data_IF_010393452444
#
_entry.id   IF_010393452444
#
_cell.length_a   1.000
_cell.length_b   1.000
_cell.length_c   1.000
_cell.angle_alpha   90.00
_cell.angle_beta   90.00
_cell.angle_gamma   90.00
#
_symmetry.space_group_name_H-M   'P 1'
#
loop_
_entity.id
_entity.type
_entity.pdbx_description
1 polymer ?
#
# COMPACT_ATOMS: atom_id res chain seq x y z
N UNK A 1 -10.00 -15.21 -3.67
CA UNK A 1 -9.12 -14.08 -3.10
C UNK A 1 -8.02 -14.18 -2.12
N UNK A 2 -6.63 -13.85 -2.13
CA UNK A 2 -5.82 -14.08 -1.38
C UNK A 2 -4.63 -12.58 -1.03
N UNK A 3 -3.47 -12.98 0.11
CA UNK A 3 -2.65 -11.88 0.61
C UNK A 3 -1.68 -11.60 -0.69
N UNK A 4 -1.00 -10.80 -0.71
CA UNK A 4 0.63 -11.02 -1.59
C UNK A 4 1.72 -11.75 -0.53
N UNK A 5 2.39 -12.02 -1.39
CA UNK A 5 3.43 -13.51 -0.56
C UNK A 5 4.31 -12.64 -0.61
N UNK A 6 5.70 -13.03 0.75
CA UNK A 6 6.76 -12.61 0.32
C UNK A 6 7.99 -12.77 -0.98
N UNK A 7 7.52 -13.77 -0.94
CA UNK A 7 7.98 -14.27 -2.73
C UNK A 7 7.73 -13.64 -3.41
N UNK A 8 6.55 -13.56 -4.02
CA UNK A 8 6.12 -12.83 -4.88
C UNK A 8 6.52 -12.08 -4.97
N UNK A 9 6.80 -10.46 -4.10
CA UNK A 9 6.77 -9.25 -3.85
C UNK A 9 9.07 -9.10 -4.14
N UNK A 10 9.39 -10.05 -3.52
CA UNK A 10 10.51 -10.11 -4.04
C UNK A 10 11.37 -10.37 -5.19
N UNK A 11 10.26 -11.23 -5.44
CA UNK A 11 10.94 -11.41 -7.15
C UNK A 11 10.47 -10.44 -7.91
N UNK A 12 9.54 -9.81 -8.15
CA UNK A 12 9.29 -8.54 -8.41
C UNK A 12 10.06 -7.59 -8.51
N UNK A 13 10.52 -7.59 -7.04
CA UNK A 13 11.36 -6.07 -7.01
C UNK A 13 12.89 -6.81 -8.09
N UNK A 14 13.47 -8.01 -7.25
CA UNK A 14 14.27 -8.32 -7.91
C UNK A 14 14.31 -8.27 -9.76
N UNK A 15 13.29 -8.30 -10.29
CA UNK A 15 13.32 -8.48 -11.66
C UNK A 15 13.40 -6.97 -12.26
N UNK A 16 12.70 -6.09 -11.54
CA UNK A 16 12.66 -4.56 -11.65
C UNK A 16 11.23 -4.40 -12.93
N UNK A 17 10.81 -5.15 -12.78
CA UNK A 17 9.84 -5.07 -14.21
C UNK A 17 8.57 -5.79 -14.17
N UNK A 18 7.87 -5.45 -14.55
CA UNK A 18 5.84 -5.99 -14.23
C UNK A 18 5.55 -5.75 -15.64
N UNK A 19 5.51 -6.23 -16.34
CA UNK A 19 4.40 -6.21 -17.93
C UNK A 19 5.66 -5.44 -18.48
N UNK A 20 5.13 -4.29 -19.22
CA UNK A 20 6.07 -3.27 -20.11
C UNK A 20 6.86 -2.20 -19.18
N UNK A 21 6.56 -2.06 -17.60
CA UNK A 21 6.59 -0.74 -16.94
C UNK A 21 8.27 -1.51 -16.25
N UNK A 22 9.14 -0.64 -15.87
CA UNK A 22 10.05 -0.91 -15.46
C UNK A 22 9.99 0.07 -14.22
N UNK A 23 11.53 -0.57 -13.25
CA UNK A 23 10.93 0.63 -11.82
C UNK A 23 11.55 2.16 -11.97
N UNK A 24 12.76 1.67 -13.19
CA UNK A 24 13.03 3.58 -13.41
C UNK A 24 11.88 4.51 -13.93
N UNK A 25 11.16 3.63 -14.99
CA UNK A 25 9.93 4.58 -15.50
C UNK A 25 8.69 4.86 -15.05
N UNK A 26 8.43 3.89 -13.77
CA UNK A 26 7.52 3.86 -12.78
C UNK A 26 7.57 5.31 -11.71
N UNK A 27 9.12 5.15 -11.62
CA UNK A 27 10.01 5.84 -10.21
C UNK A 27 9.27 7.52 -10.99
N UNK A 28 10.06 7.38 -12.58
CA UNK A 28 10.46 8.35 -13.45
C UNK A 28 9.00 9.70 -13.44
N UNK A 29 8.12 8.86 -13.32
CA UNK A 29 5.98 9.10 -13.93
C UNK A 29 5.98 9.82 -12.34
N UNK A 30 6.22 8.59 -11.23
CA UNK A 30 5.45 9.44 -9.97
C UNK A 30 6.59 10.39 -9.14
N UNK A 31 7.47 10.63 -9.95
CA UNK A 31 8.02 12.00 -9.21
C UNK A 31 7.28 13.20 -10.04
N UNK A 32 6.65 12.71 -11.15
CA UNK A 32 5.99 14.15 -11.38
C UNK A 32 4.60 14.35 -11.08
N UNK A 33 4.31 13.56 -9.97
CA UNK A 33 3.18 13.54 -9.86
C UNK A 33 2.78 14.87 -8.34
N UNK A 34 2.06 15.84 -8.09
CA UNK A 34 1.73 16.06 -6.79
C UNK A 34 0.31 15.45 -6.17
N UNK A 35 -0.33 14.70 -6.52
CA UNK A 35 -1.33 13.53 -6.00
C UNK A 35 -0.97 12.41 -6.50
N UNK A 36 -1.43 11.42 -5.44
CA UNK A 36 -1.42 10.23 -5.22
C UNK A 36 -2.61 9.59 -4.96
N UNK A 37 -2.85 8.22 -5.31
CA UNK A 37 -4.20 7.29 -5.06
C UNK A 37 -3.64 6.65 -3.40
N UNK A 38 -2.32 6.43 -3.46
CA UNK A 38 -1.77 5.93 -2.05
C UNK A 38 -0.86 6.44 -1.42
N UNK A 39 -1.01 6.52 -0.48
CA UNK A 39 0.08 6.86 0.36
C UNK A 39 0.24 5.23 1.44
N UNK A 40 1.49 4.86 0.59
CA UNK A 40 1.89 3.22 0.97
C UNK A 40 2.75 3.49 2.67
N UNK A 41 2.03 3.15 3.46
CA UNK A 41 2.55 3.14 5.03
C UNK A 41 3.31 1.71 5.24
N UNK A 42 4.64 1.79 5.64
CA UNK A 42 5.57 0.64 5.84
C UNK A 42 6.29 0.84 6.29
N UNK A 43 7.12 -0.72 7.38
CA UNK A 43 8.43 -1.10 7.77
C UNK A 43 9.63 -0.57 6.59
N UNK A 44 10.71 0.31 6.87
CA UNK A 44 12.13 -0.16 5.99
C UNK A 44 12.64 -1.34 5.92
N UNK A 45 12.29 -1.88 6.76
CA UNK A 45 12.97 -3.13 6.98
C UNK A 45 12.43 -4.41 6.07
N UNK A 46 10.94 -3.66 5.62
CA UNK A 46 10.15 -4.49 4.02
C UNK A 46 10.49 -3.82 3.21
N UNK A 47 11.74 -2.99 2.91
CA UNK A 47 12.04 -2.07 1.68
C UNK A 47 12.17 -2.74 0.43
N UNK A 48 12.36 -4.15 -0.12
CA UNK A 48 12.70 -4.94 -0.68
C UNK A 48 10.72 -5.82 -1.10
N UNK A 49 10.59 -6.06 -0.39
CA UNK A 49 8.91 -6.05 -0.53
C UNK A 49 7.72 -5.05 -1.18
N UNK A 50 8.34 -4.04 -0.72
CA UNK A 50 7.97 -2.61 -1.06
C UNK A 50 7.46 -2.35 -2.35
N UNK A 51 9.14 -2.47 -2.38
CA UNK A 51 9.56 -1.95 -4.09
C UNK A 51 8.63 -2.85 -5.03
N UNK A 52 8.68 -4.16 -4.78
CA UNK A 52 7.77 -5.09 -5.76
C UNK A 52 6.11 -4.49 -5.67
N UNK A 53 6.13 -4.43 -4.32
CA UNK A 53 4.57 -3.62 -4.04
C UNK A 53 4.12 -2.33 -4.93
N UNK A 54 5.07 -1.24 -5.07
CA UNK A 54 5.36 -0.27 -5.45
C UNK A 54 5.11 -0.51 -7.21
N UNK A 55 5.76 -1.71 -7.48
CA UNK A 55 5.86 -1.57 -8.88
C UNK A 55 4.05 -2.12 -9.41
N UNK A 56 3.72 -3.62 -8.31
CA UNK A 56 2.36 -4.17 -8.56
C UNK A 56 1.16 -3.07 -8.78
N UNK A 57 1.40 -1.75 -7.99
CA UNK A 57 0.12 -1.57 -7.70
C UNK A 57 0.22 -0.17 -9.21
N UNK A 58 1.50 -0.31 -9.34
CA UNK A 58 1.59 1.10 -10.38
C UNK A 58 0.89 0.65 -11.94
N UNK A 59 1.68 -0.69 -11.88
CA UNK A 59 1.02 -1.78 -13.11
C UNK A 59 -0.40 -1.77 -13.07
N UNK A 60 -1.00 -1.81 -11.73
CA UNK A 60 -2.63 -1.57 -12.14
C UNK A 60 -3.03 -0.16 -11.80
N UNK A 61 -2.57 0.63 -12.66
CA UNK A 61 -2.53 2.24 -12.66
C UNK A 61 -3.07 2.70 -11.34
N UNK A 62 -2.59 2.56 -10.25
CA UNK A 62 -2.38 3.24 -8.97
C UNK A 62 -1.36 4.16 -8.82
N UNK A 63 -1.47 5.60 -8.78
CA UNK A 63 -0.46 6.44 -8.22
C UNK A 63 -0.39 6.14 -7.00
N UNK A 64 1.05 5.82 -6.81
CA UNK A 64 1.69 5.17 -5.07
C UNK A 64 2.66 6.42 -4.47
N UNK A 65 2.45 6.83 -3.44
CA UNK A 65 3.66 7.09 -2.41
C UNK A 65 4.21 6.88 -1.72
N UNK A 66 5.61 6.50 -1.92
CA UNK A 66 6.08 5.95 -1.00
C UNK A 66 7.88 6.71 -0.43
N UNK A 67 7.82 7.24 0.52
CA UNK A 67 9.07 8.45 0.85
C UNK A 67 9.85 8.31 0.29
N UNK A 68 10.60 7.33 0.85
CA UNK A 68 11.98 6.61 0.45
C UNK A 68 12.75 6.42 -0.84
N UNK A 69 11.57 6.08 -1.55
CA UNK A 69 11.17 5.99 -3.41
C UNK A 69 11.44 7.33 -3.50
N UNK A 70 10.25 7.96 -3.28
CA UNK A 70 9.70 9.79 -4.14
C UNK A 70 10.91 10.65 -3.42
N UNK A 71 11.06 10.48 -2.57
CA UNK A 71 11.94 11.63 -1.43
C UNK A 71 12.92 11.37 -1.19
N UNK A 72 13.84 10.47 -1.30
CA UNK A 72 15.04 9.98 -0.92
C UNK A 72 15.83 10.61 -0.02
N UNK A 73 15.58 11.94 0.33
CA UNK A 73 16.30 12.72 0.98
C UNK A 73 15.76 13.44 2.39
N UNK A 74 14.87 12.31 2.68
CA UNK A 74 14.04 12.58 3.62
C UNK A 74 14.28 11.49 4.36
N UNK A 75 15.20 12.00 5.39
CA UNK A 75 15.95 11.04 6.75
C UNK A 75 15.21 10.20 7.38
N UNK A 76 13.89 9.06 7.67
CA UNK A 76 13.65 8.55 9.04
C UNK A 76 14.19 8.64 10.57
N UNK A 77 15.32 8.60 10.05
CA UNK A 77 16.34 8.29 11.56
C UNK A 77 16.90 10.03 12.16
N UNK A 78 16.33 11.18 11.17
CA UNK A 78 16.63 12.79 11.61
C UNK A 78 15.19 13.53 11.46
N UNK A 79 14.33 13.03 12.81
CA UNK A 79 12.83 13.66 12.62
C UNK A 79 13.04 15.25 12.87
N UNK A 80 12.89 15.74 11.67
CA UNK A 80 12.76 17.18 12.19
C UNK A 80 11.10 17.35 12.16
N UNK A 81 10.96 19.32 12.24
CA UNK A 81 9.93 19.81 12.04
C UNK A 81 9.12 19.51 10.56
N UNK A 82 10.01 20.23 9.73
CA UNK A 82 10.12 20.22 8.56
C UNK A 82 9.89 18.56 7.82
N UNK A 83 10.81 17.46 8.14
CA UNK A 83 10.66 16.33 7.37
C UNK A 83 9.20 15.90 8.40
N UNK A 84 8.83 16.04 9.31
CA UNK A 84 7.05 15.61 9.76
C UNK A 84 6.27 16.10 8.57
N UNK A 85 6.52 17.77 8.63
CA UNK A 85 5.68 18.58 7.97
C UNK A 85 5.27 18.12 6.39
N UNK A 86 6.87 17.67 5.82
CA UNK A 86 6.69 17.21 4.35
C UNK A 86 5.52 15.72 4.40
N UNK A 87 5.96 14.99 5.25
CA UNK A 87 5.27 13.64 5.48
C UNK A 87 3.56 13.64 5.28
N UNK A 88 3.29 14.98 6.95
CA UNK A 88 1.88 15.62 6.45
C UNK A 88 1.48 15.67 4.91
N UNK A 89 2.23 16.95 4.48
CA UNK A 89 1.59 17.32 2.82
C UNK A 89 1.71 16.14 2.37
N UNK A 90 2.30 14.97 2.31
CA UNK A 90 2.18 13.92 1.51
C UNK A 90 1.15 13.31 1.48
N UNK A 91 0.40 12.78 2.86
CA UNK A 91 -0.63 12.24 3.53
C UNK A 91 -1.73 12.70 2.97
N UNK A 92 -1.59 14.07 3.14
CA UNK A 92 -2.81 14.98 2.59
C UNK A 92 -2.98 15.56 0.90
N UNK A 93 -1.59 15.04 0.58
CA UNK A 93 -1.83 14.34 -1.75
C UNK A 93 -2.49 13.07 -1.74
N UNK A 94 -2.27 12.38 -0.43
CA UNK A 94 -2.77 11.35 -1.23
C UNK A 94 -4.70 11.03 -0.78
N UNK A 95 -4.96 9.93 -1.46
CA UNK A 95 -6.60 9.42 -1.50
C UNK A 95 -6.52 8.93 -0.60
N UNK A 96 -5.71 7.59 -0.07
CA UNK A 96 -6.01 6.90 1.01
C UNK A 96 -4.84 6.69 1.81
N UNK A 97 -4.97 5.73 2.68
CA UNK A 97 -3.16 4.96 3.27
C UNK A 97 -3.69 3.72 3.28
N UNK A 98 -2.68 3.01 2.57
CA UNK A 98 -2.28 1.57 2.84
C UNK A 98 -1.63 1.31 3.66
N UNK A 99 -1.72 0.44 4.44
CA UNK A 99 -0.97 -0.11 5.32
C UNK A 99 -0.30 -1.13 5.02
N UNK A 100 0.75 -1.41 4.89
CA UNK A 100 1.38 -2.30 4.60
C UNK A 100 2.41 -3.16 5.49
N UNK A 101 1.67 -4.08 5.44
CA UNK A 101 2.37 -5.02 6.98
C UNK A 101 2.59 -6.75 7.05
N UNK A 102 3.80 -6.39 7.66
CA UNK A 102 4.80 -7.93 7.90
C UNK A 102 5.01 -7.92 8.94
N UNK A 103 5.82 -9.29 9.75
CA UNK A 103 6.21 -9.33 10.83
C UNK A 103 6.94 -7.69 11.11
N UNK A 104 7.28 -7.21 10.46
CA UNK A 104 8.34 -5.70 10.77
C UNK A 104 7.85 -4.82 11.14
N UNK A 105 6.41 -4.76 11.08
CA UNK A 105 5.77 -3.40 11.01
C UNK A 105 5.65 -3.19 12.44
N UNK A 106 5.31 -3.94 13.72
CA UNK A 106 5.43 -3.61 15.07
C UNK A 106 6.86 -2.53 15.49
N UNK A 107 7.91 -3.22 14.49
CA UNK A 107 9.17 -2.50 15.11
C UNK A 107 8.90 -0.74 14.56
N UNK A 108 7.96 -0.11 13.64
CA UNK A 108 8.03 0.47 13.15
C UNK A 108 7.06 2.09 13.93
N UNK A 109 7.67 3.12 14.49
CA UNK A 109 7.23 4.06 15.26
C UNK A 109 6.18 4.57 14.08
N UNK A 110 6.77 5.19 12.82
CA UNK A 110 6.25 5.73 11.91
C UNK A 110 4.73 5.16 11.36
N UNK A 111 4.48 3.96 11.30
CA UNK A 111 3.11 4.01 10.63
C UNK A 111 2.58 3.69 11.39
N UNK A 112 2.41 3.71 13.03
CA UNK A 112 0.86 4.03 13.68
C UNK A 112 1.00 5.89 13.88
N UNK A 113 1.76 6.09 13.83
CA UNK A 113 1.69 7.77 13.56
C UNK A 113 1.02 7.70 12.31
N UNK A 114 1.75 7.68 11.24
CA UNK A 114 0.92 7.35 9.52
C UNK A 114 -0.19 7.41 9.78
N UNK A 115 -1.15 6.14 10.10
CA UNK A 115 -2.25 5.59 10.43
C UNK A 115 -3.10 6.79 11.30
N UNK A 116 -2.62 6.96 12.30
CA UNK A 116 -3.52 7.80 13.29
C UNK A 116 -3.60 9.28 12.56
N UNK A 117 -2.83 9.72 11.81
CA UNK A 117 -2.82 11.19 11.37
C UNK A 117 -4.03 11.07 10.04
N UNK A 118 -3.64 10.02 9.27
CA UNK A 118 -4.87 10.03 8.14
C UNK A 118 -6.25 9.53 8.49
N UNK A 119 -6.01 8.32 9.32
CA UNK A 119 -7.68 8.20 10.67
C UNK A 119 -8.62 9.43 10.68
N UNK A 120 -7.52 10.44 11.29
CA UNK A 120 -7.94 11.88 12.04
C UNK A 120 -8.69 12.51 10.93
N UNK A 121 -8.39 12.44 9.80
CA UNK A 121 -8.79 13.36 9.36
C UNK A 121 -10.12 13.33 7.92
N UNK A 122 -10.39 12.18 7.81
CA UNK A 122 -11.30 11.49 6.75
C UNK A 122 -10.83 10.37 5.98
N UNK A 123 -10.78 9.24 7.02
CA UNK A 123 -10.89 8.07 6.25
C UNK A 123 -10.85 7.12 5.05
N UNK A 124 -9.65 6.70 4.39
CA UNK A 124 -10.08 5.53 4.00
C UNK A 124 -8.56 4.80 4.19
N UNK A 125 -8.57 4.25 5.21
CA UNK A 125 -6.95 3.71 6.02
C UNK A 125 -7.47 2.20 5.32
N UNK A 126 -6.79 1.45 5.30
CA UNK A 126 -6.89 -0.10 4.54
C UNK A 126 -5.63 -1.10 5.05
N UNK A 127 -6.09 -2.20 5.33
CA UNK A 127 -4.52 -3.59 5.70
C UNK A 127 -4.28 -3.89 4.21
N UNK A 128 -2.40 -3.85 4.31
CA UNK A 128 -2.27 -5.00 3.14
C UNK A 128 -1.24 -6.08 3.89
N UNK A 129 -1.88 -6.97 4.27
CA UNK A 129 -0.91 -8.33 4.71
C UNK A 129 -0.58 -8.17 3.77
N UNK A 130 1.47 -8.67 3.72
CA UNK A 130 2.42 -9.34 3.43
C UNK A 130 3.14 -10.64 4.14
N UNK A 131 2.04 -11.95 3.77
CA UNK A 131 2.34 -12.98 4.38
C UNK A 131 3.47 -13.84 3.58
N UNK A 132 3.70 -15.29 4.31
CA UNK A 132 4.46 -16.31 3.42
C UNK A 132 3.99 -16.94 2.16
N UNK A 133 2.47 -17.48 2.58
CA UNK A 133 1.44 -17.83 1.50
C UNK A 133 -0.04 -17.31 1.51
N UNK A 134 -0.57 -17.41 0.59
CA UNK A 134 -1.61 -16.14 0.20
C UNK A 134 -2.86 -16.59 0.73
N UNK A 135 -3.08 -17.50 1.18
CA UNK A 135 -4.18 -18.11 2.08
C UNK A 135 -3.74 -18.02 3.92
N UNK A 136 -2.58 -17.54 4.48
CA UNK A 136 -2.42 -17.30 5.67
C UNK A 136 -3.14 -16.49 6.54
N UNK A 137 -3.53 -16.37 7.62
CA UNK A 137 -3.96 -15.69 8.98
C UNK A 137 -3.64 -14.79 9.03
N UNK A 138 -3.55 -13.61 9.00
CA UNK A 138 -3.23 -12.38 9.06
C UNK A 138 -3.54 -11.76 10.79
N UNK A 139 -2.79 -12.33 11.61
CA UNK A 139 -2.42 -11.46 13.19
C UNK A 139 -1.52 -10.34 13.58
N UNK A 140 -2.70 -9.53 12.31
CA UNK A 140 -2.15 -8.24 13.26
C UNK A 140 -1.72 -7.56 14.20
N UNK A 141 -1.85 -6.25 14.62
CA UNK A 141 -2.06 -5.80 15.78
C UNK A 141 -3.03 -5.22 15.80
N UNK A 142 -3.48 -5.64 17.48
CA UNK A 142 -5.39 -5.65 17.86
C UNK A 142 -5.84 -4.12 17.28
N UNK A 143 -5.32 -3.42 16.95
CA UNK A 143 -6.20 -1.80 16.43
C UNK A 143 -6.00 -2.22 15.02
N UNK A 144 -5.90 -2.89 14.00
CA UNK A 144 -5.54 -2.89 12.85
C UNK A 144 -6.86 -3.60 12.64
N UNK A 145 -7.68 -4.21 13.35
CA UNK A 145 -9.13 -5.38 12.97
C UNK A 145 -9.60 -4.72 12.50
N UNK A 146 -9.63 -3.09 13.41
CA UNK A 146 -10.65 -1.91 12.94
C UNK A 146 -11.19 -1.39 11.27
N UNK A 147 -10.15 -1.54 11.03
CA UNK A 147 -9.72 -1.46 9.25
C UNK A 147 -9.64 -2.68 8.37
N UNK A 148 -10.67 -2.16 6.77
CA UNK A 148 -10.73 -3.27 6.34
C UNK A 148 -9.29 -3.54 5.54
N UNK A 149 -9.22 -4.93 4.83
CA UNK A 149 -7.99 -5.34 4.20
C UNK A 149 -7.94 -5.55 2.89
N UNK A 150 -6.85 -5.69 2.38
CA UNK A 150 -6.70 -5.69 0.81
C UNK A 150 -6.38 -7.55 0.37
N UNK A 151 -7.09 -7.56 -0.39
CA UNK A 151 -6.55 -8.97 -1.35
C UNK A 151 -6.87 -8.80 -2.75
N UNK A 152 -6.18 -9.62 -3.47
CA UNK A 152 -5.93 -9.51 -4.89
C UNK A 152 -6.62 -10.96 -5.44
N UNK A 153 -6.99 -10.84 -6.37
CA UNK A 153 -7.71 -11.62 -7.59
C UNK A 153 -7.66 -11.95 -8.58
N UNK A 154 -6.96 -13.01 -9.42
CA UNK A 154 -6.88 -12.99 -10.36
C UNK A 154 -8.06 -13.42 -11.30
N UNK A 155 -8.73 -12.32 -12.18
CA UNK A 155 -10.05 -12.67 -12.68
C UNK A 155 -9.61 -14.20 -13.92
N UNK A 156 -10.20 -15.11 -14.34
CA UNK A 156 -10.43 -16.06 -14.90
C UNK A 156 -10.65 -16.19 -16.30
N UNK A 157 -11.11 -14.83 -16.89
CA UNK A 157 -11.52 -14.53 -17.69
C UNK A 157 -9.80 -13.32 -18.57
N UNK A 158 -9.40 -13.22 -17.65
CA UNK A 158 -8.42 -12.28 -18.28
C UNK A 158 -6.95 -12.62 -17.64
N UNK A 159 -6.24 -13.79 -17.73
CA UNK A 159 -5.48 -14.02 -16.50
C UNK A 159 -4.08 -12.91 -16.27
N UNK A 160 -4.16 -11.75 -16.70
CA UNK A 160 -3.02 -10.32 -16.44
C UNK A 160 -3.78 -9.43 -16.26
N UNK A 161 -5.16 -9.39 -15.40
CA UNK A 161 -5.93 -8.37 -14.69
C UNK A 161 -6.07 -8.63 -13.56
N UNK A 162 -5.30 -8.38 -12.82
CA UNK A 162 -6.01 -8.44 -11.09
C UNK A 162 -6.57 -7.45 -10.79
N UNK A 163 -7.47 -7.96 -9.82
CA UNK A 163 -8.20 -6.61 -9.32
C UNK A 163 -8.10 -6.93 -7.78
N UNK A 164 -8.36 -5.88 -6.87
CA UNK A 164 -8.18 -5.38 -5.24
C UNK A 164 -9.54 -5.11 -5.20
N UNK A 165 -9.24 -6.09 -4.11
CA UNK A 165 -10.86 -5.87 -3.35
C UNK A 165 -10.37 -5.12 -1.80
N UNK A 166 -11.32 -4.28 -0.95
CA UNK A 166 -11.61 -4.08 0.07
C UNK A 166 -12.50 -4.30 0.55
N UNK A 167 -12.04 -5.64 1.82
CA UNK A 167 -12.77 -6.35 2.68
C UNK A 167 -13.25 -5.87 3.94
N UNK A 168 -14.67 -5.17 4.18
CA UNK A 168 -14.65 -5.64 5.70
C UNK A 168 -15.21 -7.23 6.52
N UNK A 169 -15.74 -7.64 5.86
CA UNK A 169 -16.25 -8.91 6.04
C UNK A 169 -15.01 -10.06 4.82
N UNK A 170 -15.82 -11.43 4.70
CA UNK A 170 -16.12 -12.60 3.74
C UNK A 170 -16.72 -12.00 2.44
N UNK A 171 -18.29 -11.40 2.89
CA UNK A 171 -19.03 -11.39 2.31
C UNK A 171 -19.82 -9.74 2.13
N UNK A 172 -18.27 -8.95 2.02
CA UNK A 172 -19.03 -7.48 2.90
C UNK A 172 -17.64 -6.50 1.92
N UNK A 173 -17.45 -6.54 0.49
CA UNK A 173 -16.03 -5.61 -0.04
C UNK A 173 -16.78 -4.88 -1.47
N UNK A 174 -15.62 -4.26 -1.57
CA UNK A 174 -15.40 -3.29 -3.15
C UNK A 174 -14.34 -2.94 -3.43
N UNK A 175 -14.56 -2.64 -4.61
CA UNK A 175 -13.26 -2.82 -5.79
C UNK A 175 -12.61 -1.99 -4.91
N UNK A 176 -10.80 -1.81 -4.88
CA UNK A 176 -10.02 -0.44 -4.77
C UNK A 176 -9.97 0.81 -5.14
N UNK A 177 -10.75 0.54 -6.44
CA UNK A 177 -10.76 1.85 -7.31
C UNK A 177 -11.79 2.30 -7.02
N UNK A 178 -13.03 1.76 -6.82
CA UNK A 178 -14.23 2.18 -6.65
C UNK A 178 -14.30 3.01 -4.99
N UNK A 179 -13.48 2.27 -4.20
CA UNK A 179 -13.27 2.66 -2.96
C UNK A 179 -12.57 3.91 -2.70
N UNK A 180 -11.58 4.24 -3.46
CA UNK A 180 -10.88 5.16 -3.89
C UNK A 180 -11.68 6.50 -4.30
N UNK A 181 -12.54 6.09 -4.91
CA UNK A 181 -13.61 6.79 -5.71
C UNK A 181 -14.82 7.26 -4.95
N UNK A 182 -14.76 7.08 -3.33
CA UNK A 182 -16.11 7.25 -2.53
C UNK A 182 -17.19 6.02 -2.05
N UNK A 183 -16.98 4.96 -2.97
CA UNK A 183 -17.67 3.59 -2.49
C UNK A 183 -17.33 2.74 -1.53
N UNK A 184 -18.68 2.48 -0.51
CA UNK A 184 -17.98 1.67 0.30
C UNK A 184 -18.28 0.31 0.31
N UNK A 185 -17.70 -0.62 1.25
CA UNK A 185 -18.20 -2.35 0.95
C UNK A 185 -19.73 -2.64 0.78
N UNK A 186 -19.91 -3.26 0.21
CA UNK A 186 -21.51 -3.63 -0.16
C UNK A 186 -21.40 -5.21 0.43
N UNK A 187 -22.69 -5.63 0.80
CA UNK A 187 -22.61 -7.16 1.19
C UNK A 187 -23.01 -7.76 -0.55
N UNK A 188 -22.48 -9.28 -0.71
CA UNK A 188 -22.25 -9.70 -1.88
C UNK A 188 -22.62 -11.61 -1.68
#
# INVERSE_FOLDING_TARGET
>A
MGFYTKDYLRNLSSSGLKGKRTFSSVLNESKKLTQFDIFLSHSYKDKQFIEGLFLELSDLGFTVYVDWIIDPHLSRSSVTKRTVDHIRNRMRQSKSLVYATSENASNSKWMPWELGFVDGKESRCSILPITDYESSSFKGQEFLSVYPYITKEGTKMIPHKKVLWINESVNKYVQLSDWLRGQSPTIH
#
